data_IF_345057255695
#
_entry.id   IF_345057255695
#
_cell.length_a   1.000
_cell.length_b   1.000
_cell.length_c   1.000
_cell.angle_alpha   90.00
_cell.angle_beta   90.00
_cell.angle_gamma   90.00
#
_symmetry.space_group_name_H-M   'P 1'
#
loop_
_entity.id
_entity.type
_entity.pdbx_description
1 polymer ?
#
# COMPACT_ATOMS: atom_id res chain seq x y z
N UNK A 1 11.72 -3.51 23.34
CA UNK A 1 11.46 -2.21 21.90
C UNK A 1 9.54 -2.42 21.83
N UNK A 2 9.27 -1.42 22.43
CA UNK A 2 7.77 -0.51 22.53
C UNK A 2 7.40 -1.48 20.99
N UNK A 3 6.11 -2.31 20.98
CA UNK A 3 5.15 -2.77 19.92
C UNK A 3 4.40 -1.52 19.57
N UNK A 4 5.09 -0.59 18.37
CA UNK A 4 4.24 0.23 17.70
C UNK A 4 2.93 0.08 17.01
N UNK A 5 1.74 0.59 18.13
CA UNK A 5 0.11 -0.36 17.14
C UNK A 5 0.38 0.63 15.75
N UNK A 6 0.63 -0.58 15.08
CA UNK A 6 0.02 -0.56 13.67
C UNK A 6 -1.55 0.08 13.80
N UNK A 7 -1.72 1.22 13.87
CA UNK A 7 -3.38 1.29 13.42
C UNK A 7 -3.76 1.23 11.68
N UNK A 8 -4.04 -0.25 11.98
CA UNK A 8 -4.69 -0.72 10.91
C UNK A 8 -6.18 0.08 10.32
N UNK A 9 -6.44 0.70 9.79
CA UNK A 9 -7.82 1.36 8.98
C UNK A 9 -7.61 0.53 8.02
N UNK A 10 -9.00 -0.54 7.94
CA UNK A 10 -9.30 -1.17 6.37
C UNK A 10 -10.25 -0.63 5.97
N UNK A 11 -10.69 0.87 6.81
CA UNK A 11 -11.98 1.42 6.29
C UNK A 11 -11.89 2.14 5.07
N UNK A 12 -10.10 2.68 5.00
CA UNK A 12 -9.48 3.46 4.24
C UNK A 12 -10.06 2.70 2.56
N UNK A 13 -10.64 3.21 1.10
CA UNK A 13 -10.39 2.71 0.03
C UNK A 13 -9.17 2.95 -0.73
N UNK A 14 -8.78 1.33 -0.79
CA UNK A 14 -7.79 1.30 -1.71
C UNK A 14 -7.53 0.68 -3.00
N UNK A 15 -6.90 1.15 -3.48
CA UNK A 15 -6.81 0.99 -5.01
C UNK A 15 -6.60 -0.48 -5.22
N UNK A 16 -7.43 -0.72 -6.78
CA UNK A 16 -7.22 -2.39 -6.74
C UNK A 16 -6.02 -2.73 -7.06
N UNK A 17 -4.96 -1.84 -8.09
CA UNK A 17 -3.80 -1.86 -8.51
C UNK A 17 -3.01 -1.40 -7.60
N UNK A 18 -3.13 -0.80 -6.31
CA UNK A 18 -2.28 -1.16 -5.38
C UNK A 18 -1.63 -2.21 -4.80
N UNK A 19 0.03 -2.71 -4.72
CA UNK A 19 0.11 -3.91 -3.95
C UNK A 19 1.67 -3.53 -3.28
N UNK A 20 1.83 -4.03 -2.25
CA UNK A 20 2.90 -3.93 -1.15
C UNK A 20 3.95 -5.76 -1.37
N UNK A 21 4.91 -5.22 -1.43
CA UNK A 21 5.82 -6.45 -1.22
C UNK A 21 6.28 -6.58 0.16
N UNK A 22 5.29 -7.63 0.66
CA UNK A 22 5.95 -8.02 1.87
C UNK A 22 6.65 -9.27 1.87
N UNK A 23 7.52 -9.11 2.97
CA UNK A 23 8.65 -10.35 3.11
C UNK A 23 7.46 -10.94 4.05
N UNK A 24 7.63 -12.56 3.42
CA UNK A 24 7.30 -13.58 4.44
C UNK A 24 8.47 -13.87 5.85
N UNK A 25 8.17 -13.83 6.95
CA UNK A 25 9.14 -14.16 7.91
C UNK A 25 8.45 -14.94 8.72
N UNK A 26 8.78 -16.25 8.98
CA UNK A 26 8.52 -17.54 9.79
C UNK A 26 8.17 -16.97 11.17
N UNK A 27 7.37 -17.10 11.96
CA UNK A 27 6.32 -16.85 12.99
C UNK A 27 5.93 -15.39 13.10
N UNK A 28 5.30 -14.54 11.62
CA UNK A 28 4.83 -12.69 11.97
C UNK A 28 4.01 -13.06 10.35
N UNK A 29 2.67 -12.54 11.80
CA UNK A 29 1.65 -12.39 9.69
C UNK A 29 1.86 -11.29 8.96
N UNK A 30 1.70 -11.76 7.87
CA UNK A 30 2.28 -11.24 6.50
C UNK A 30 1.63 -9.60 6.81
N UNK A 31 2.80 -8.89 6.29
CA UNK A 31 1.76 -7.44 6.65
C UNK A 31 0.45 -7.10 5.75
N UNK A 32 -0.17 -6.47 5.92
CA UNK A 32 -1.42 -6.33 4.94
C UNK A 32 -1.07 -4.66 4.55
N UNK A 33 -1.72 -4.75 3.11
CA UNK A 33 -1.74 -3.32 2.33
C UNK A 33 -2.53 -1.95 2.99
N UNK A 34 -3.07 -2.27 4.64
CA UNK A 34 -3.42 -1.46 5.36
C UNK A 34 -2.09 -1.24 6.55
N UNK A 35 -0.94 -1.81 6.58
CA UNK A 35 0.42 -1.65 7.39
C UNK A 35 0.96 -0.92 6.35
N UNK A 36 1.74 0.34 7.09
CA UNK A 36 2.24 1.29 6.30
C UNK A 36 3.65 0.94 7.22
N UNK A 37 4.54 0.64 7.00
CA UNK A 37 6.16 0.84 7.53
C UNK A 37 6.93 1.41 6.72
N UNK A 38 8.09 2.73 7.53
CA UNK A 38 8.97 3.33 6.52
C UNK A 38 9.69 2.03 5.60
N UNK A 39 9.74 0.87 5.97
CA UNK A 39 10.51 -0.57 5.34
C UNK A 39 9.37 -0.84 3.98
N UNK A 40 8.01 -0.95 4.13
CA UNK A 40 7.25 -1.49 3.15
C UNK A 40 7.38 -0.39 1.84
N UNK A 41 7.59 -1.58 0.65
CA UNK A 41 7.63 -0.92 -0.50
C UNK A 41 6.42 -1.64 -1.41
N UNK A 42 6.12 -0.52 -1.76
CA UNK A 42 4.74 -0.53 -2.73
C UNK A 42 4.98 -0.50 -3.99
N UNK A 43 3.83 -0.96 -5.29
CA UNK A 43 3.78 -0.65 -6.68
C UNK A 43 2.72 -1.05 -7.11
N UNK A 44 2.48 0.03 -8.21
CA UNK A 44 1.49 0.08 -8.83
C UNK A 44 1.25 -1.29 -10.05
N UNK A 45 0.54 -1.98 -10.05
CA UNK A 45 0.16 -3.10 -11.21
C UNK A 45 0.08 -2.98 -12.28
N UNK A 46 -0.76 -1.60 -12.29
CA UNK A 46 -0.78 -0.70 -13.91
C UNK A 46 -0.10 -0.47 -14.85
N UNK A 47 1.59 -0.38 -14.04
CA UNK A 47 2.25 0.35 -14.29
C UNK A 47 3.34 0.17 -14.35
N UNK A 48 3.22 -1.34 -13.10
CA UNK A 48 4.59 -2.24 -12.75
C UNK A 48 5.50 -1.68 -11.96
N UNK A 49 5.37 -0.46 -11.57
CA UNK A 49 6.75 0.57 -11.09
C UNK A 49 6.32 1.05 -9.70
N UNK A 50 6.80 1.62 -8.85
CA UNK A 50 6.40 2.33 -7.56
C UNK A 50 5.86 3.55 -7.80
N UNK A 51 6.03 3.90 -9.06
CA UNK A 51 5.18 5.69 -9.67
C UNK A 51 3.75 5.42 -10.24
N UNK A 52 3.15 6.17 -10.44
CA UNK A 52 1.49 5.56 -10.70
C UNK A 52 2.04 5.83 -12.09
N UNK A 53 0.68 6.08 -13.15
CA UNK A 53 0.73 6.25 -14.39
C UNK A 53 0.42 8.23 -14.72
N UNK A 54 0.37 8.73 -13.76
CA UNK A 54 0.60 10.40 -13.33
C UNK A 54 2.07 10.62 -13.05
N UNK A 55 2.74 9.62 -12.91
CA UNK A 55 4.41 10.08 -12.54
C UNK A 55 4.49 10.10 -11.03
N UNK A 56 3.67 10.14 -10.15
CA UNK A 56 3.67 10.35 -8.47
C UNK A 56 3.83 8.75 -7.96
N UNK A 57 4.27 8.66 -6.60
CA UNK A 57 4.21 7.77 -5.90
C UNK A 57 3.04 6.80 -5.44
N UNK A 58 3.11 5.62 -5.46
CA UNK A 58 1.85 4.87 -5.24
C UNK A 58 2.18 3.78 -3.73
N UNK A 59 1.83 5.14 -3.02
CA UNK A 59 1.67 5.00 -1.51
C UNK A 59 -0.27 4.80 -0.74
N UNK A 60 -0.57 3.89 -0.14
CA UNK A 60 -1.81 3.81 0.62
C UNK A 60 -2.48 4.97 0.72
N UNK A 61 -1.80 6.40 1.44
CA UNK A 61 -2.14 7.83 1.54
C UNK A 61 -2.41 8.44 0.61
N UNK A 62 -1.59 7.93 -1.10
CA UNK A 62 -1.63 9.16 -1.88
C UNK A 62 -2.47 8.38 -3.36
N UNK A 63 -2.81 7.07 -2.70
CA UNK A 63 -3.69 6.18 -3.85
C UNK A 63 -5.33 6.49 -3.14
N UNK A 64 -5.56 7.31 -3.34
CA UNK A 64 -6.95 7.85 -3.01
C UNK A 64 -8.37 8.01 -4.32
N UNK A 65 -9.07 7.77 -3.92
CA UNK A 65 -10.74 8.12 -5.51
C UNK A 65 -10.33 9.47 -6.10
N UNK A 66 -9.89 10.77 -5.16
CA UNK A 66 -9.49 12.12 -6.65
C UNK A 66 -8.17 11.86 -7.32
N UNK A 67 -7.56 10.96 -7.46
CA UNK A 67 -6.39 10.11 -8.38
C UNK A 67 -7.37 9.67 -10.04
N UNK A 68 -7.27 10.39 -10.59
CA UNK A 68 -7.89 10.13 -12.01
C UNK A 68 -7.39 8.45 -12.59
N UNK A 69 -6.52 8.29 -12.16
CA UNK A 69 -6.64 6.23 -12.30
C UNK A 69 -6.43 5.43 -11.38
N UNK A 70 -6.99 6.12 -10.19
CA UNK A 70 -8.46 5.50 -9.16
C UNK A 70 -8.93 3.93 -9.79
N UNK A 71 -8.68 2.97 -8.84
CA UNK A 71 -9.96 1.85 -9.39
C UNK A 71 -10.47 1.37 -8.13
N UNK A 72 -11.43 1.37 -7.60
CA UNK A 72 -11.80 1.04 -6.45
C UNK A 72 -11.96 -0.71 -6.33
N UNK A 73 -11.31 -1.28 -5.30
CA UNK A 73 -11.35 -2.39 -4.70
C UNK A 73 -12.23 -3.42 -4.80
#
# INVERSE_FOLDING_TARGET
MPATLRHIDRTRPVCKHLRTKAVHVDGHETPDLYVTSRSSGYKCLRTQFVTGPDAAPCVPESCTPDRGCFTPR
#
